data_IF_513496347318
#
_entry.id   IF_513496347318
#
_cell.length_a   1.000
_cell.length_b   1.000
_cell.length_c   1.000
_cell.angle_alpha   90.00
_cell.angle_beta   90.00
_cell.angle_gamma   90.00
#
_symmetry.space_group_name_H-M   'P 1'
#
loop_
_entity.id
_entity.type
_entity.pdbx_description
1 polymer ?
#
# COMPACT_ATOMS: atom_id res chain seq x y z
N UNK A 1 17.96 -19.33 75.46
CA UNK A 1 16.61 -19.21 74.85
C UNK A 1 17.27 -18.47 73.68
N UNK A 2 17.55 -18.62 72.74
CA UNK A 2 17.97 -18.27 70.84
C UNK A 2 16.91 -17.96 70.25
N UNK A 3 16.99 -16.64 70.05
CA UNK A 3 15.24 -16.98 69.03
C UNK A 3 16.29 -16.24 67.85
N UNK A 4 15.94 -17.36 66.65
CA UNK A 4 16.20 -16.96 65.23
C UNK A 4 15.37 -16.17 64.71
N UNK A 5 15.54 -15.02 64.30
CA UNK A 5 14.34 -14.39 63.39
C UNK A 5 15.02 -14.43 61.96
N UNK A 6 13.82 -15.32 61.30
CA UNK A 6 13.74 -15.36 59.71
C UNK A 6 13.18 -14.21 59.06
N UNK A 7 14.21 -13.71 58.39
CA UNK A 7 13.91 -12.62 57.63
C UNK A 7 13.22 -12.84 55.77
N UNK A 8 11.94 -12.82 55.53
CA UNK A 8 11.19 -13.30 54.56
C UNK A 8 11.67 -11.99 53.58
N UNK A 9 12.26 -12.85 52.99
CA UNK A 9 12.51 -11.66 51.52
C UNK A 9 11.24 -11.91 50.92
N UNK A 10 10.57 -11.27 50.57
CA UNK A 10 9.19 -10.92 49.44
C UNK A 10 10.19 -10.61 47.85
N UNK A 11 9.45 -11.62 46.74
CA UNK A 11 9.51 -11.03 45.20
C UNK A 11 9.26 -10.25 45.08
N UNK A 12 10.23 -9.31 44.45
CA UNK A 12 9.75 -8.15 43.76
C UNK A 12 9.66 -8.86 42.08
N UNK A 13 8.31 -8.47 42.48
CA UNK A 13 8.36 -8.52 40.37
C UNK A 13 8.21 -7.27 39.46
N UNK A 14 9.36 -8.38 39.04
CA UNK A 14 9.53 -7.41 37.60
C UNK A 14 8.52 -7.17 36.43
N UNK A 15 8.15 -5.93 36.81
CA UNK A 15 7.12 -5.86 35.35
C UNK A 15 7.87 -5.31 33.75
N UNK A 16 7.65 -6.32 33.08
CA UNK A 16 8.08 -6.49 31.68
C UNK A 16 7.68 -5.28 30.99
N UNK A 17 8.30 -4.44 30.75
CA UNK A 17 7.86 -3.51 29.19
C UNK A 17 7.34 -3.93 28.01
N UNK A 18 5.85 -3.84 27.96
CA UNK A 18 5.85 -4.23 26.43
C UNK A 18 6.67 -4.45 25.36
N UNK A 19 7.05 -5.21 25.04
CA UNK A 19 7.45 -5.38 23.58
C UNK A 19 7.30 -4.60 22.47
N UNK A 20 7.86 -3.29 21.78
CA UNK A 20 7.54 -2.16 20.71
C UNK A 20 7.15 -3.67 19.51
N UNK A 21 6.58 -4.03 19.27
CA UNK A 21 6.05 -4.79 17.67
C UNK A 21 6.74 -4.14 16.67
N UNK A 22 7.96 -5.09 16.36
CA UNK A 22 8.64 -4.63 15.28
C UNK A 22 8.06 -4.54 14.07
N UNK A 23 7.95 -2.90 13.06
CA UNK A 23 7.74 -2.47 11.73
C UNK A 23 7.87 -3.65 10.34
N UNK A 24 6.90 -4.59 10.72
CA UNK A 24 6.85 -5.75 9.51
C UNK A 24 7.14 -5.20 7.83
N UNK A 25 7.51 -3.63 7.72
CA UNK A 25 7.34 -2.95 6.38
C UNK A 25 8.21 -2.05 5.86
N UNK A 26 9.05 -1.59 5.62
CA UNK A 26 10.02 -0.54 5.24
C UNK A 26 9.36 0.66 5.27
N UNK A 27 10.05 1.87 6.08
CA UNK A 27 9.15 3.49 6.44
C UNK A 27 8.52 3.62 5.25
N UNK A 28 7.32 4.57 5.30
CA UNK A 28 7.24 5.54 3.45
C UNK A 28 7.85 6.40 3.83
N UNK A 29 7.97 6.99 2.51
CA UNK A 29 9.03 7.93 2.29
C UNK A 29 8.57 9.10 0.94
N UNK A 30 9.15 10.17 1.38
CA UNK A 30 8.32 11.27 -0.26
C UNK A 30 8.44 10.39 -1.35
N UNK A 31 9.10 9.85 -1.76
CA UNK A 31 9.01 8.89 -2.97
C UNK A 31 7.98 8.05 -3.57
N UNK A 32 7.11 7.49 -1.73
CA UNK A 32 5.67 6.82 -2.19
C UNK A 32 4.88 7.87 -2.58
N UNK A 33 4.37 6.56 -3.40
CA UNK A 33 2.97 7.66 -4.12
C UNK A 33 1.83 7.40 -2.65
N UNK A 34 1.39 8.37 -2.19
CA UNK A 34 -0.06 8.55 -1.28
C UNK A 34 -1.25 9.68 -1.33
N UNK A 35 -2.11 8.95 -0.96
CA UNK A 35 -3.33 10.05 -0.76
C UNK A 35 -3.70 10.13 0.85
N UNK A 36 -4.63 11.10 1.15
CA UNK A 36 -4.56 11.76 2.47
C UNK A 36 -3.97 12.68 2.80
N UNK A 37 -4.42 12.85 4.18
CA UNK A 37 -3.23 13.49 4.85
C UNK A 37 -1.70 13.23 5.11
N UNK A 38 -0.59 13.86 5.20
CA UNK A 38 0.67 13.43 5.41
C UNK A 38 0.94 13.00 7.45
N UNK A 39 -0.18 13.42 7.72
CA UNK A 39 -0.10 13.49 9.16
C UNK A 39 -1.24 13.00 9.59
N UNK A 40 -2.21 11.93 8.98
CA UNK A 40 -3.37 11.38 9.18
C UNK A 40 -2.82 10.23 10.22
N UNK A 41 -3.32 9.95 11.31
CA UNK A 41 -3.12 8.90 12.47
C UNK A 41 -2.44 7.36 12.04
N UNK A 42 -2.82 6.84 11.26
CA UNK A 42 -3.23 5.66 10.63
C UNK A 42 -2.67 5.63 9.03
N UNK A 43 -1.76 4.86 8.82
CA UNK A 43 -0.48 5.01 7.39
C UNK A 43 -1.70 3.34 6.74
N UNK A 44 -1.94 3.28 5.82
CA UNK A 44 -2.17 2.16 5.25
C UNK A 44 -1.46 1.68 3.94
N UNK A 45 -0.18 0.74 3.97
CA UNK A 45 0.15 0.42 2.39
C UNK A 45 -0.63 -0.75 2.08
N UNK A 46 -0.77 -0.48 0.84
CA UNK A 46 -0.96 -1.36 -0.43
C UNK A 46 0.34 -1.87 -1.36
N UNK A 47 0.49 -3.14 -1.15
CA UNK A 47 1.46 -3.95 -2.36
C UNK A 47 0.52 -4.49 -3.44
N UNK A 48 0.19 -3.53 -4.69
CA UNK A 48 -0.82 -4.05 -5.66
C UNK A 48 -0.27 -3.98 -7.07
N UNK A 49 -0.83 -5.21 -7.89
CA UNK A 49 -0.32 -5.08 -9.07
C UNK A 49 -1.75 -4.49 -10.18
N UNK A 50 -1.45 -4.04 -11.02
CA UNK A 50 -2.58 -3.50 -12.30
C UNK A 50 -2.64 -4.27 -13.38
N UNK A 51 -2.05 -6.19 -13.17
CA UNK A 51 -2.47 -7.00 -13.52
C UNK A 51 -3.36 -8.02 -12.76
N UNK A 52 -3.40 -7.30 -11.31
CA UNK A 52 -4.20 -8.36 -10.29
C UNK A 52 -5.38 -8.17 -10.07
N UNK A 53 -6.33 -8.99 -10.72
CA UNK A 53 -8.02 -9.32 -10.43
C UNK A 53 -8.44 -8.88 -9.14
N UNK A 54 -7.53 -9.33 -8.03
CA UNK A 54 -8.26 -8.92 -6.95
C UNK A 54 -7.48 -7.42 -6.57
N UNK A 55 -6.91 -7.00 -6.91
CA UNK A 55 -6.27 -5.56 -6.88
C UNK A 55 -7.57 -4.68 -7.53
N UNK A 56 -7.82 -5.51 -8.56
CA UNK A 56 -8.80 -4.47 -9.10
C UNK A 56 -10.11 -4.62 -9.17
N UNK A 57 -10.42 -5.58 -8.27
CA UNK A 57 -11.95 -5.72 -7.65
C UNK A 57 -11.96 -5.24 -6.31
N UNK A 58 -10.46 -4.93 -5.28
CA UNK A 58 -10.20 -4.24 -4.18
C UNK A 58 -10.74 -2.37 -4.71
N UNK A 59 -10.56 -2.39 -5.78
CA UNK A 59 -10.02 -0.37 -6.48
C UNK A 59 -11.47 -0.40 -6.62
N UNK A 60 -12.15 -1.31 -7.29
CA UNK A 60 -13.42 -1.12 -8.23
C UNK A 60 -14.46 -0.69 -6.70
N UNK A 61 -14.70 -2.20 -5.74
CA UNK A 61 -16.08 -2.62 -4.86
C UNK A 61 -15.40 -1.58 -3.45
N UNK A 62 -14.25 -1.51 -2.96
CA UNK A 62 -13.79 -1.38 -1.29
C UNK A 62 -13.34 -0.22 -1.48
N UNK A 63 -12.21 0.09 -2.63
CA UNK A 63 -11.47 1.34 -2.29
C UNK A 63 -12.45 2.89 -2.59
N UNK A 64 -13.88 3.32 -2.78
CA UNK A 64 -14.61 4.30 -3.33
C UNK A 64 -14.70 4.36 -1.77
N UNK A 65 -15.53 3.23 -1.08
CA UNK A 65 -15.85 3.50 0.53
C UNK A 65 -15.12 3.44 1.47
N UNK A 66 -13.44 2.88 1.04
CA UNK A 66 -12.73 3.36 1.75
C UNK A 66 -12.07 4.53 1.93
N UNK A 67 -12.21 4.85 1.00
CA UNK A 67 -11.63 6.35 0.29
C UNK A 67 -12.84 7.55 1.75
N UNK A 68 -13.56 7.76 0.93
CA UNK A 68 -14.81 8.12 1.23
C UNK A 68 -14.97 8.12 2.78
N UNK A 69 -14.39 6.73 4.09
CA UNK A 69 -15.16 6.75 4.61
C UNK A 69 -13.73 7.48 6.10
N UNK A 70 -12.46 7.23 5.36
CA UNK A 70 -11.63 6.71 6.11
C UNK A 70 -10.06 7.68 5.66
N UNK A 71 -10.16 8.20 4.44
CA UNK A 71 -9.36 8.76 3.91
C UNK A 71 -9.13 10.61 3.51
N UNK A 72 -10.67 10.24 2.77
CA UNK A 72 -11.26 11.85 3.02
C UNK A 72 -12.06 12.43 4.36
N UNK A 73 -12.40 12.14 5.08
CA UNK A 73 -12.45 12.25 6.71
C UNK A 73 -11.06 12.22 7.81
N UNK A 74 -9.49 11.99 7.00
CA UNK A 74 -8.17 12.34 7.73
C UNK A 74 -7.64 11.67 8.52
N UNK A 75 -9.03 10.71 8.92
CA UNK A 75 -8.58 9.08 9.50
C UNK A 75 -6.79 8.63 9.13
N UNK A 76 -6.87 8.04 7.63
CA UNK A 76 -5.89 7.29 7.15
C UNK A 76 -4.83 8.18 5.84
N UNK A 77 -4.22 7.59 5.72
CA UNK A 77 -2.83 7.81 4.73
C UNK A 77 -2.89 6.65 3.78
N UNK A 78 -3.57 6.71 2.91
CA UNK A 78 -2.91 5.15 1.93
C UNK A 78 -1.86 5.42 1.46
N UNK A 79 -0.92 4.63 1.12
CA UNK A 79 0.51 4.36 0.11
C UNK A 79 0.27 3.45 -0.75
N UNK A 80 0.54 3.46 -2.25
CA UNK A 80 0.72 2.44 -2.93
C UNK A 80 1.59 2.03 -3.11
N UNK A 81 2.71 1.14 -3.01
CA UNK A 81 3.50 0.44 -4.20
C UNK A 81 3.25 -0.74 -4.79
N UNK A 82 3.91 -0.86 -5.70
CA UNK A 82 3.93 -1.30 -7.03
C UNK A 82 4.48 -2.79 -6.75
N UNK A 83 4.02 -3.99 -6.95
CA UNK A 83 4.36 -5.45 -7.07
C UNK A 83 3.94 -5.79 -7.93
N UNK A 84 4.38 -5.69 -9.49
CA UNK A 84 4.20 -6.33 -10.53
C UNK A 84 3.69 -7.57 -10.45
N UNK A 85 3.03 -8.05 -11.07
CA UNK A 85 2.85 -9.26 -11.39
C UNK A 85 2.22 -10.03 -12.45
N UNK A 86 1.84 -11.06 -12.96
CA UNK A 86 1.90 -12.13 -14.37
C UNK A 86 0.57 -11.55 -14.77
N UNK A 87 0.45 -11.14 -15.73
CA UNK A 87 1.57 -10.85 -16.94
C UNK A 87 2.38 -9.80 -17.09
N UNK A 88 3.66 -9.88 -16.97
CA UNK A 88 4.76 -8.90 -16.76
C UNK A 88 4.50 -7.73 -17.62
N UNK A 89 4.15 -8.46 -19.10
CA UNK A 89 4.33 -7.41 -19.86
C UNK A 89 3.61 -6.39 -20.07
N UNK A 90 2.24 -6.66 -18.87
CA UNK A 90 0.90 -5.74 -18.70
C UNK A 90 1.64 -4.87 -17.28
N UNK A 91 1.83 -5.80 -16.33
CA UNK A 91 2.00 -4.96 -15.24
C UNK A 91 3.01 -3.97 -15.37
N UNK A 92 3.93 -4.11 -15.16
CA UNK A 92 5.34 -3.52 -15.69
C UNK A 92 5.31 -1.93 -16.16
N UNK A 93 4.45 -2.28 -17.74
CA UNK A 93 4.66 -0.96 -18.09
C UNK A 93 3.19 -0.11 -17.08
N UNK A 94 2.65 -1.03 -16.99
CA UNK A 94 1.24 0.03 -16.18
C UNK A 94 1.66 0.61 -14.87
N UNK A 95 2.65 -0.03 -13.96
CA UNK A 95 3.20 0.82 -13.00
C UNK A 95 4.14 1.59 -13.28
N UNK A 96 4.83 1.52 -14.61
CA UNK A 96 5.39 2.88 -14.98
C UNK A 96 4.63 3.82 -15.36
N UNK A 97 3.71 3.69 -16.12
CA UNK A 97 2.92 4.89 -16.47
C UNK A 97 1.98 5.33 -14.53
N UNK A 98 1.61 4.83 -14.40
CA UNK A 98 1.33 5.18 -13.10
C UNK A 98 2.29 6.28 -12.60
N UNK A 99 2.96 5.41 -12.36
CA UNK A 99 4.25 6.43 -11.56
C UNK A 99 4.79 7.82 -12.17
N UNK A 100 4.67 7.95 -13.42
CA UNK A 100 4.97 8.85 -14.71
C UNK A 100 3.37 10.09 -14.38
N UNK A 101 2.53 9.35 -13.76
CA UNK A 101 1.64 10.63 -13.29
C UNK A 101 2.34 11.65 -12.57
N UNK A 102 1.53 12.99 -12.73
CA UNK A 102 1.93 14.06 -11.31
C UNK A 102 1.82 13.18 -9.93
N UNK A 103 2.31 13.60 -8.93
CA UNK A 103 2.33 12.90 -7.98
C UNK A 103 0.56 12.74 -7.49
N UNK A 104 -0.46 14.30 -7.19
CA UNK A 104 -1.16 13.83 -6.89
C UNK A 104 -2.74 13.02 -8.12
N UNK A 105 -2.25 12.73 -9.33
CA UNK A 105 -3.20 12.14 -9.73
C UNK A 105 -2.86 10.51 -10.03
N UNK A 106 -2.06 10.22 -9.12
CA UNK A 106 -1.50 8.92 -9.15
C UNK A 106 -2.67 7.85 -9.04
N UNK A 107 -3.39 8.09 -7.92
CA UNK A 107 -4.59 8.04 -7.60
C UNK A 107 -5.80 7.38 -9.12
N UNK A 108 -5.87 8.65 -9.50
CA UNK A 108 -6.98 8.58 -10.40
C UNK A 108 -6.20 8.12 -11.73
N UNK A 109 -4.98 7.75 -12.30
CA UNK A 109 -4.49 7.15 -13.17
C UNK A 109 -4.68 5.57 -12.43
N UNK A 110 -4.33 5.29 -11.26
CA UNK A 110 -4.45 3.85 -10.95
C UNK A 110 -6.36 3.18 -10.92
N UNK A 111 -7.27 4.11 -10.23
CA UNK A 111 -8.28 4.08 -10.57
C UNK A 111 -8.81 3.29 -12.22
N UNK A 112 -8.24 4.18 -13.14
CA UNK A 112 -8.83 4.01 -14.16
C UNK A 112 -8.33 2.61 -14.94
N UNK A 113 -6.60 2.30 -14.54
CA UNK A 113 -5.76 1.34 -15.34
C UNK A 113 -6.71 0.10 -14.34
N UNK A 114 -6.83 0.00 -12.77
CA UNK A 114 -7.49 -0.79 -12.34
C UNK A 114 -9.09 -1.90 -13.07
N UNK A 115 -9.98 -0.16 -12.98
CA UNK A 115 -11.28 -0.15 -14.10
C UNK A 115 -11.33 -0.94 -15.47
N UNK A 116 -10.36 -0.37 -15.93
CA UNK A 116 -10.11 -0.70 -17.50
C UNK A 116 -9.39 -2.49 -17.81
N UNK A 117 -8.58 -2.82 -16.66
CA UNK A 117 -8.17 -3.98 -16.70
C UNK A 117 -8.55 -5.24 -17.03
N UNK A 118 -9.92 -5.46 -16.52
CA UNK A 118 -10.61 -6.59 -17.38
C UNK A 118 -10.78 -6.84 -19.00
N UNK A 119 -11.13 -5.31 -19.15
CA UNK A 119 -11.02 -5.27 -20.85
C UNK A 119 -9.65 -5.84 -21.91
N UNK A 120 -8.31 -5.26 -20.87
CA UNK A 120 -7.03 -5.58 -21.76
C UNK A 120 -6.58 -7.23 -22.04
N UNK A 121 -7.29 -7.87 -20.26
CA UNK A 121 -7.23 -9.35 -20.15
C UNK A 121 -8.06 -10.32 -21.13
N UNK A 122 -8.95 -9.69 -21.63
CA UNK A 122 -10.18 -10.15 -22.38
C UNK A 122 -9.71 -10.02 -23.86
N UNK A 123 -8.57 -9.82 -24.43
CA UNK A 123 -8.43 -9.76 -25.82
C UNK A 123 -8.21 -8.02 -26.27
N UNK A 124 -8.28 -7.33 -25.42
CA UNK A 124 -8.54 -5.90 -25.70
C UNK A 124 -6.88 -5.31 -26.11
N UNK A 125 -7.00 -4.05 -26.33
CA UNK A 125 -5.33 -3.70 -26.79
C UNK A 125 -4.60 -2.99 -25.56
N UNK A 126 -3.93 -2.65 -25.15
CA UNK A 126 -2.87 -2.40 -23.98
C UNK A 126 -2.83 -0.39 -24.15
N UNK A 127 -3.16 0.01 -25.68
CA UNK A 127 -3.42 1.47 -25.98
C UNK A 127 -4.65 1.93 -25.35
N UNK A 128 -5.69 1.16 -25.78
CA UNK A 128 -6.91 1.19 -25.33
C UNK A 128 -6.91 1.55 -23.90
N UNK A 129 -6.56 0.37 -23.11
CA UNK A 129 -6.07 0.39 -22.16
C UNK A 129 -5.74 2.12 -21.01
N UNK A 130 -4.64 2.44 -21.59
CA UNK A 130 -3.94 3.55 -21.17
C UNK A 130 -4.24 5.16 -21.66
N UNK A 131 -4.78 4.80 -22.65
CA UNK A 131 -5.72 6.01 -22.91
C UNK A 131 -6.81 7.14 -21.82
N UNK A 132 -7.12 6.46 -21.29
CA UNK A 132 -7.60 6.86 -20.50
C UNK A 132 -7.11 6.99 -18.56
N UNK A 133 -6.10 6.16 -18.76
CA UNK A 133 -5.03 6.63 -17.94
C UNK A 133 -3.96 7.99 -17.83
N UNK A 134 -3.79 8.25 -18.94
CA UNK A 134 -2.94 9.32 -19.25
C UNK A 134 -3.27 10.42 -19.51
N UNK A 135 -5.04 10.33 -19.37
CA UNK A 135 -5.98 11.49 -19.86
C UNK A 135 -6.14 11.50 -18.13
N UNK A 136 -6.07 11.15 -17.13
CA UNK A 136 -6.34 11.32 -15.74
C UNK A 136 -4.56 11.61 -15.22
N UNK A 137 -3.31 11.53 -15.74
CA UNK A 137 -1.90 11.67 -15.10
C UNK A 137 -2.44 12.55 -15.09
N UNK A 138 -2.67 13.90 -15.86
CA UNK A 138 -2.07 15.51 -15.91
C UNK A 138 -1.06 15.93 -16.98
N UNK A 139 -0.58 14.42 -17.54
CA UNK A 139 0.53 14.97 -18.95
C UNK A 139 0.02 14.65 -19.83
N UNK A 140 0.61 15.10 -20.68
CA UNK A 140 0.02 14.79 -22.10
C UNK A 140 0.97 12.99 -22.34
N UNK A 141 0.58 12.45 -23.48
CA UNK A 141 1.32 11.08 -23.79
C UNK A 141 2.56 11.22 -23.78
N UNK A 142 2.99 12.22 -24.39
CA UNK A 142 4.71 11.95 -25.24
C UNK A 142 5.58 12.17 -23.89
N UNK A 143 5.17 12.88 -22.84
CA UNK A 143 5.22 12.96 -21.19
C UNK A 143 5.57 11.72 -20.76
N UNK A 144 4.11 10.85 -20.58
CA UNK A 144 4.04 9.81 -20.02
C UNK A 144 5.10 8.62 -21.07
N UNK A 145 5.41 9.13 -22.09
CA UNK A 145 6.40 7.95 -23.09
C UNK A 145 7.54 8.12 -22.40
N UNK A 146 7.95 8.93 -22.52
CA UNK A 146 9.60 9.73 -22.23
C UNK A 146 9.96 9.52 -20.72
N UNK A 147 8.92 9.38 -19.57
CA UNK A 147 9.01 9.32 -18.41
C UNK A 147 9.69 7.90 -18.06
N UNK A 148 8.65 6.68 -18.61
CA UNK A 148 8.43 5.50 -18.45
C UNK A 148 9.85 4.83 -19.12
N UNK A 149 10.20 5.79 -19.62
CA UNK A 149 11.73 4.87 -20.44
C UNK A 149 12.98 5.12 -19.35
N UNK A 150 12.71 6.24 -18.74
CA UNK A 150 14.05 6.79 -17.50
C UNK A 150 14.71 5.49 -16.25
N UNK A 151 15.90 5.40 -15.95
CA UNK A 151 16.45 4.62 -15.23
C UNK A 151 15.46 5.01 -13.64
N UNK A 152 14.84 6.38 -13.19
CA UNK A 152 14.24 6.72 -12.25
C UNK A 152 13.38 5.98 -12.26
N UNK A 153 12.34 5.66 -13.12
CA UNK A 153 10.96 5.04 -12.94
C UNK A 153 11.24 4.03 -12.78
N UNK A 154 12.27 3.30 -13.36
CA UNK A 154 12.15 1.41 -13.10
C UNK A 154 13.05 1.36 -11.70
N UNK A 155 14.33 2.74 -11.26
CA UNK A 155 14.44 1.99 -10.09
C UNK A 155 13.47 2.18 -8.36
N UNK A 156 12.65 2.88 -9.23
CA UNK A 156 11.67 3.37 -8.31
C UNK A 156 10.52 1.82 -7.65
N UNK A 157 10.21 1.27 -9.27
CA UNK A 157 9.62 0.13 -9.28
C UNK A 157 10.11 -0.66 -8.70
N UNK A 158 11.62 -1.07 -8.71
CA UNK A 158 12.71 -2.24 -8.04
C UNK A 158 12.60 -1.58 -6.56
N UNK A 159 12.48 -1.02 -6.25
CA UNK A 159 12.41 -0.64 -4.51
C UNK A 159 11.58 -1.10 -4.18
N UNK A 160 10.00 -0.82 -4.67
CA UNK A 160 8.77 -1.21 -4.42
C UNK A 160 8.62 -2.92 -4.24
N UNK A 161 9.46 -3.18 -5.29
CA UNK A 161 9.52 -4.53 -4.97
C UNK A 161 10.63 -5.28 -4.30
N UNK A 162 11.66 -4.61 -4.52
CA UNK A 162 12.86 -5.16 -3.10
C UNK A 162 11.95 -4.84 -1.30
N UNK A 163 10.77 -3.71 -1.16
CA UNK A 163 10.53 -3.43 -0.36
C UNK A 163 9.47 -4.92 0.26
N UNK A 164 8.68 -5.45 -1.14
CA UNK A 164 7.62 -5.98 -0.69
C UNK A 164 8.23 -7.60 -0.80
N UNK A 165 9.51 -8.11 -0.77
CA UNK A 165 10.65 -9.27 -0.68
C UNK A 165 10.63 -9.17 1.44
N UNK A 166 11.66 -7.91 1.34
CA UNK A 166 12.08 -7.64 2.53
C UNK A 166 10.94 -7.80 3.37
N UNK A 167 9.39 -7.69 3.39
CA UNK A 167 8.26 -7.77 3.61
C UNK A 167 7.67 -9.19 3.98
N UNK A 168 8.33 -10.12 3.02
CA UNK A 168 7.66 -11.20 3.30
C UNK A 168 6.18 -11.34 2.15
N UNK A 169 6.10 -9.77 1.41
CA UNK A 169 5.06 -10.08 0.42
C UNK A 169 5.27 -10.57 -0.93
N UNK A 170 4.24 -11.71 -1.51
CA UNK A 170 4.48 -12.58 -2.40
C UNK A 170 3.61 -12.39 -3.01
N UNK A 171 2.43 -12.31 -2.64
CA UNK A 171 0.92 -12.27 -3.42
C UNK A 171 0.07 -10.41 -2.80
N UNK A 172 -0.63 -10.33 -4.53
CA UNK A 172 -1.34 -8.94 -3.89
C UNK A 172 -3.18 -9.16 -4.17
N UNK A 173 -3.78 -8.34 -3.24
CA UNK A 173 -3.27 -6.86 -2.69
C UNK A 173 -2.82 -7.74 -1.22
N UNK A 174 -1.86 -6.95 -1.13
CA UNK A 174 -1.25 -7.16 0.52
C UNK A 174 -1.75 -5.66 1.42
N UNK A 175 -1.61 -5.71 2.25
CA UNK A 175 -2.04 -4.27 3.20
C UNK A 175 -0.87 -4.59 4.43
N UNK A 176 -0.90 -3.49 4.75
CA UNK A 176 -0.53 -3.04 6.15
C UNK A 176 -0.79 -1.93 6.88
N UNK A 177 -0.80 -2.04 8.21
CA UNK A 177 -1.88 -0.78 8.95
C UNK A 177 -1.10 -0.16 9.99
N UNK A 178 0.05 1.04 10.01
CA UNK A 178 0.95 1.29 11.02
C UNK A 178 1.73 -0.01 10.75
N UNK A 179 2.83 -0.13 9.51
CA UNK A 179 3.69 -1.47 9.90
C UNK A 179 3.31 -2.78 9.79
N UNK A 180 2.00 -3.17 10.36
CA UNK A 180 1.72 -4.29 10.81
C UNK A 180 0.96 -4.90 9.61
N UNK A 181 1.01 -6.43 9.08
CA UNK A 181 0.39 -7.02 7.86
C UNK A 181 -1.09 -7.44 8.52
N UNK A 182 -1.87 -6.70 7.99
CA UNK A 182 -3.53 -7.06 7.88
C UNK A 182 -3.56 -8.03 7.22
N UNK A 183 -4.52 -8.98 7.62
CA UNK A 183 -4.75 -10.70 7.25
C UNK A 183 -5.73 -10.72 6.86
N UNK A 184 -7.11 -9.70 6.78
CA UNK A 184 -8.13 -9.93 6.16
C UNK A 184 -7.97 -8.08 5.39
N UNK A 185 -7.85 -8.24 3.85
CA UNK A 185 -8.29 -7.31 2.72
C UNK A 185 -9.44 -6.76 2.96
N UNK A 186 -10.64 -7.31 3.24
CA UNK A 186 -11.58 -6.67 3.20
C UNK A 186 -12.55 -5.27 3.92
N UNK A 187 -13.11 -4.41 3.65
CA UNK A 187 -13.30 -3.25 4.09
C UNK A 187 -13.14 -3.48 5.75
N UNK A 188 -14.23 -4.56 6.18
CA UNK A 188 -14.45 -4.25 7.54
C UNK A 188 -13.07 -4.77 8.25
N UNK A 189 -12.08 -5.73 7.91
CA UNK A 189 -11.24 -5.93 7.96
C UNK A 189 -9.72 -5.00 8.55
N UNK A 190 -10.03 -4.14 7.27
CA UNK A 190 -9.13 -3.16 7.43
C UNK A 190 -9.50 -2.01 8.49
N UNK A 191 -10.96 -1.82 8.67
CA UNK A 191 -11.46 -1.21 9.66
C UNK A 191 -11.17 -1.42 10.88
N UNK A 192 -11.34 -2.88 11.04
CA UNK A 192 -10.85 -3.76 12.56
C UNK A 192 -9.32 -3.09 12.48
N UNK A 193 -8.46 -2.81 11.99
CA UNK A 193 -6.94 -3.05 11.92
C UNK A 193 -6.87 -1.60 12.19
N UNK A 194 -7.38 -0.61 11.38
CA UNK A 194 -7.39 0.99 11.78
C UNK A 194 -7.45 0.99 12.94
N UNK A 195 -8.65 0.67 13.44
CA UNK A 195 -9.19 0.94 15.02
C UNK A 195 -8.31 0.45 16.00
N UNK A 196 -7.73 -0.35 15.76
CA UNK A 196 -6.66 -1.46 16.73
C UNK A 196 -5.44 -0.39 16.83
N UNK A 197 -5.25 0.11 15.39
CA UNK A 197 -3.84 0.90 15.58
C UNK A 197 -3.92 2.34 15.69
N UNK A 198 -5.03 3.18 15.87
CA UNK A 198 -5.61 4.40 16.48
C UNK A 198 -5.76 4.29 17.42
N UNK A 199 -6.08 3.40 18.66
CA UNK A 199 -5.71 3.25 19.59
C UNK A 199 -5.01 2.99 20.79
N UNK A 200 -3.80 3.58 20.02
CA UNK A 200 -2.29 3.09 20.37
C UNK A 200 -1.89 4.33 20.49
#
# INVERSE_FOLDING_TARGET
MLILALAIAAPVASASAPAVATEQVAPVTAADRSIGRADAPVTVIEYASFACHHCADWHQFVYPVFKSRLIDTGQVRLVFRNLPTDPLQMSVPAAALARCAVPDRFFDVAAALMHGQRAVLNGGTLDAWYVPAIAASGRTRAQIDACTTTPATRAAIERDIDSARASDVDQTPSFFVNGRRAMDPSLGGLEVAIRAAAAR
#
